data_IF_381157124664
#
_entry.id   IF_381157124664
#
_cell.length_a   1.000
_cell.length_b   1.000
_cell.length_c   1.000
_cell.angle_alpha   90.00
_cell.angle_beta   90.00
_cell.angle_gamma   90.00
#
_symmetry.space_group_name_H-M   'P 1'
#
loop_
_entity.id
_entity.type
_entity.pdbx_description
1 polymer ?
#
# COMPACT_ATOMS: atom_id res chain seq x y z
N UNK A 1 21.06 -20.99 -26.46
CA UNK A 1 20.52 -19.77 -27.31
C UNK A 1 19.03 -19.19 -26.54
N UNK A 2 18.04 -20.28 -27.20
CA UNK A 2 16.97 -19.49 -27.04
C UNK A 2 15.94 -19.63 -25.32
N UNK A 3 16.68 -20.80 -24.41
CA UNK A 3 16.41 -20.97 -23.40
C UNK A 3 17.33 -20.42 -22.28
N UNK A 4 19.21 -19.94 -21.96
CA UNK A 4 19.80 -19.75 -21.87
C UNK A 4 20.43 -18.25 -21.72
N UNK A 5 20.07 -17.47 -22.49
CA UNK A 5 19.91 -15.85 -22.90
C UNK A 5 18.87 -15.14 -22.55
N UNK A 6 19.05 -14.25 -21.45
CA UNK A 6 18.30 -13.65 -21.57
C UNK A 6 18.02 -12.09 -21.95
N UNK A 7 17.05 -11.24 -22.02
CA UNK A 7 17.36 -9.76 -21.88
C UNK A 7 18.03 -9.16 -20.61
N UNK A 8 19.01 -8.25 -20.91
CA UNK A 8 19.85 -7.89 -19.93
C UNK A 8 21.43 -8.73 -19.94
N UNK A 9 21.26 -9.57 -20.63
CA UNK A 9 22.42 -10.47 -20.62
C UNK A 9 23.61 -9.80 -21.44
N UNK A 10 24.85 -9.87 -20.43
CA UNK A 10 26.04 -9.00 -21.22
C UNK A 10 26.75 -10.50 -22.58
N UNK A 11 27.11 -10.14 -23.46
CA UNK A 11 27.75 -10.85 -24.69
C UNK A 11 28.73 -10.14 -25.32
N UNK A 12 29.98 -11.20 -25.46
CA UNK A 12 31.25 -10.82 -25.56
C UNK A 12 31.51 -11.58 -27.22
N UNK A 13 31.66 -10.85 -27.92
CA UNK A 13 31.89 -11.70 -29.54
C UNK A 13 33.31 -12.25 -29.33
N UNK A 14 33.60 -13.09 -29.64
CA UNK A 14 34.95 -14.23 -29.77
C UNK A 14 35.94 -13.64 -31.04
N UNK A 15 36.56 -13.39 -31.78
CA UNK A 15 37.55 -12.83 -31.93
C UNK A 15 38.84 -13.72 -32.63
N UNK A 16 39.17 -14.47 -31.47
CA UNK A 16 40.24 -15.73 -31.41
C UNK A 16 39.66 -16.51 -30.07
N UNK A 17 40.90 -17.30 -29.95
CA UNK A 17 40.72 -18.20 -28.80
C UNK A 17 41.24 -17.55 -27.79
N UNK A 18 42.28 -16.26 -27.75
CA UNK A 18 42.45 -15.13 -26.80
C UNK A 18 42.07 -13.81 -26.75
N UNK A 19 41.21 -13.21 -27.81
CA UNK A 19 40.55 -12.23 -27.77
C UNK A 19 39.06 -12.08 -28.13
N UNK A 20 38.47 -10.86 -27.42
CA UNK A 20 36.90 -10.35 -27.53
C UNK A 20 37.37 -9.09 -28.19
N UNK A 21 36.24 -8.72 -29.50
CA UNK A 21 35.95 -7.78 -30.23
C UNK A 21 35.09 -7.01 -30.06
N UNK A 22 34.16 -7.47 -29.36
CA UNK A 22 32.71 -6.78 -29.02
C UNK A 22 32.51 -7.69 -27.64
N UNK A 23 31.62 -6.19 -26.90
CA UNK A 23 30.90 -6.31 -26.11
C UNK A 23 29.28 -6.01 -26.26
N UNK A 24 28.59 -6.32 -26.00
CA UNK A 24 27.37 -6.14 -25.83
C UNK A 24 26.02 -6.41 -24.77
N UNK A 25 24.95 -6.22 -24.86
CA UNK A 25 23.60 -6.31 -23.95
C UNK A 25 22.89 -6.73 -24.71
N UNK A 26 22.30 -8.01 -24.62
CA UNK A 26 20.49 -8.11 -25.10
C UNK A 26 19.72 -7.74 -24.73
N UNK A 27 18.91 -6.61 -25.93
CA UNK A 27 17.72 -5.64 -25.88
C UNK A 27 16.42 -6.30 -26.49
N UNK A 28 16.78 -7.69 -27.28
CA UNK A 28 15.64 -8.32 -27.55
C UNK A 28 15.15 -10.04 -27.61
N UNK A 29 14.13 -10.36 -27.80
CA UNK A 29 13.55 -11.36 -27.41
C UNK A 29 14.13 -12.22 -28.99
N UNK A 30 14.59 -13.70 -29.07
CA UNK A 30 14.49 -13.96 -30.06
C UNK A 30 13.99 -14.36 -31.54
N UNK A 31 14.54 -13.70 -32.40
CA UNK A 31 13.84 -13.54 -33.84
C UNK A 31 13.98 -15.14 -34.48
N UNK A 32 13.10 -15.46 -35.47
CA UNK A 32 13.14 -16.42 -36.52
C UNK A 32 13.47 -15.90 -38.09
N UNK A 33 14.69 -15.72 -38.66
CA UNK A 33 14.85 -15.35 -40.00
C UNK A 33 14.86 -16.56 -41.09
N UNK A 34 13.54 -16.51 -41.86
CA UNK A 34 13.06 -17.68 -42.43
C UNK A 34 13.99 -17.60 -43.40
N UNK A 35 14.53 -16.18 -43.97
CA UNK A 35 15.40 -16.33 -45.55
C UNK A 35 16.56 -16.14 -45.34
N UNK A 36 17.11 -16.83 -44.19
CA UNK A 36 18.55 -17.04 -44.07
C UNK A 36 18.92 -18.84 -44.36
N UNK A 37 20.02 -18.90 -44.95
CA UNK A 37 20.66 -20.26 -45.29
C UNK A 37 21.37 -21.03 -43.89
N UNK A 38 21.79 -19.78 -43.23
CA UNK A 38 22.39 -20.46 -42.01
C UNK A 38 21.88 -19.53 -40.51
N UNK A 39 22.02 -20.23 -39.17
CA UNK A 39 21.99 -19.59 -37.99
C UNK A 39 20.69 -18.66 -38.94
N UNK A 40 19.26 -19.26 -38.45
CA UNK A 40 17.90 -18.98 -38.89
C UNK A 40 17.41 -18.07 -37.46
N UNK A 41 18.22 -17.90 -36.68
CA UNK A 41 18.04 -17.34 -35.62
C UNK A 41 19.11 -16.00 -34.93
N UNK A 42 18.30 -14.87 -34.27
CA UNK A 42 18.73 -13.77 -33.86
C UNK A 42 18.23 -13.18 -32.85
N UNK A 43 19.20 -12.68 -32.16
CA UNK A 43 18.84 -11.72 -30.91
C UNK A 43 19.32 -10.08 -31.25
N UNK A 44 18.48 -9.28 -30.77
CA UNK A 44 18.99 -7.87 -30.78
C UNK A 44 19.63 -7.44 -30.06
N UNK A 45 20.80 -7.15 -29.84
CA UNK A 45 22.31 -6.76 -29.38
C UNK A 45 22.66 -5.32 -29.26
N UNK A 46 22.60 -4.62 -28.61
CA UNK A 46 23.10 -3.14 -27.92
C UNK A 46 25.08 -3.38 -27.95
N UNK A 47 25.38 -3.20 -28.62
CA UNK A 47 27.01 -2.82 -28.73
C UNK A 47 27.58 -2.31 -27.66
N UNK A 48 27.93 -2.07 -26.73
CA UNK A 48 28.32 -1.55 -26.20
C UNK A 48 30.36 -0.80 -26.71
N UNK A 49 31.07 -1.90 -27.04
CA UNK A 49 31.98 -1.99 -27.69
C UNK A 49 32.31 -2.63 -28.94
N UNK A 50 32.94 -2.37 -29.97
CA UNK A 50 33.01 -3.27 -31.16
C UNK A 50 34.77 -2.83 -31.73
N UNK A 51 35.47 -3.34 -32.22
CA UNK A 51 36.65 -3.01 -33.39
C UNK A 51 37.87 -2.94 -32.27
N UNK A 52 37.96 -3.33 -31.16
CA UNK A 52 38.73 -3.36 -30.39
C UNK A 52 39.10 -5.15 -29.52
N UNK A 53 40.55 -5.27 -30.51
CA UNK A 53 40.96 -6.47 -29.74
C UNK A 53 41.12 -6.74 -28.10
N UNK A 54 40.77 -7.47 -27.33
CA UNK A 54 40.95 -7.47 -26.09
C UNK A 54 41.10 -8.96 -25.49
N UNK A 55 42.41 -8.86 -24.62
CA UNK A 55 42.70 -10.38 -24.35
C UNK A 55 41.70 -10.67 -23.21
N UNK A 56 41.69 -11.71 -23.43
CA UNK A 56 40.46 -12.43 -22.22
C UNK A 56 41.29 -12.39 -20.51
N UNK A 57 42.27 -12.42 -20.53
CA UNK A 57 42.86 -12.08 -18.75
C UNK A 57 42.67 -10.86 -18.23
N UNK A 58 41.70 -9.98 -19.16
CA UNK A 58 41.45 -8.95 -18.56
C UNK A 58 39.69 -9.11 -18.19
N UNK A 59 38.92 -9.76 -18.75
CA UNK A 59 37.69 -10.30 -17.87
C UNK A 59 38.11 -11.51 -16.35
N UNK A 60 39.37 -11.86 -16.41
CA UNK A 60 39.78 -12.72 -15.45
C UNK A 60 39.52 -14.47 -16.11
N UNK A 61 39.71 -14.28 -17.20
CA UNK A 61 39.26 -15.62 -17.86
C UNK A 61 40.42 -16.61 -18.16
N UNK A 62 40.34 -17.41 -17.12
CA UNK A 62 41.87 -18.37 -17.19
C UNK A 62 42.07 -19.73 -18.00
N UNK A 63 40.87 -19.60 -19.17
CA UNK A 63 40.85 -20.56 -19.98
C UNK A 63 40.16 -20.02 -21.13
N UNK A 64 41.32 -20.80 -22.51
CA UNK A 64 41.06 -20.54 -23.50
C UNK A 64 39.48 -20.03 -24.04
N UNK A 65 38.79 -19.38 -24.88
CA UNK A 65 37.71 -19.71 -25.15
C UNK A 65 37.39 -20.51 -26.42
N UNK A 66 36.38 -21.18 -26.57
CA UNK A 66 35.68 -22.29 -27.04
C UNK A 66 35.12 -21.91 -28.36
N UNK A 67 35.55 -22.93 -29.53
CA UNK A 67 34.55 -22.13 -30.97
C UNK A 67 33.83 -23.03 -31.29
N UNK A 68 32.84 -22.62 -30.09
CA UNK A 68 31.13 -23.08 -30.26
C UNK A 68 30.27 -21.87 -30.42
N UNK A 69 29.28 -21.97 -30.80
CA UNK A 69 28.21 -20.89 -31.22
C UNK A 69 27.99 -19.73 -30.22
N UNK A 70 27.72 -20.26 -28.79
CA UNK A 70 27.32 -19.68 -27.61
C UNK A 70 28.00 -20.86 -26.78
N UNK A 71 27.81 -20.35 -25.77
CA UNK A 71 28.57 -20.38 -24.17
C UNK A 71 28.32 -19.55 -22.78
N UNK A 72 28.31 -19.77 -21.95
CA UNK A 72 28.58 -19.22 -20.83
C UNK A 72 29.89 -19.11 -20.37
N UNK A 73 30.31 -17.95 -19.73
CA UNK A 73 31.87 -17.77 -19.83
C UNK A 73 31.54 -17.18 -17.75
N UNK A 74 32.91 -17.88 -17.29
CA UNK A 74 33.03 -17.81 -16.04
C UNK A 74 33.68 -16.44 -15.37
N UNK A 75 32.75 -15.06 -16.04
CA UNK A 75 33.37 -13.64 -15.48
C UNK A 75 32.16 -13.55 -15.04
N UNK A 76 32.10 -12.02 -14.12
CA UNK A 76 31.14 -11.53 -13.52
C UNK A 76 30.98 -9.95 -14.79
N UNK A 77 29.62 -9.44 -14.61
CA UNK A 77 29.13 -8.20 -14.78
C UNK A 77 29.84 -6.86 -14.15
N UNK A 78 30.51 -7.01 -12.98
CA UNK A 78 31.28 -6.01 -12.47
C UNK A 78 32.75 -6.08 -13.28
N UNK A 79 33.13 -7.63 -13.78
CA UNK A 79 34.77 -7.24 -14.33
C UNK A 79 34.33 -7.08 -15.82
N UNK A 80 33.48 -7.37 -16.41
CA UNK A 80 33.17 -6.80 -17.96
C UNK A 80 33.14 -5.37 -17.78
N UNK A 81 32.05 -4.62 -16.76
CA UNK A 81 32.25 -2.95 -16.63
C UNK A 81 33.72 -2.73 -16.62
N UNK A 82 34.61 -3.12 -15.65
CA UNK A 82 35.77 -2.65 -15.84
C UNK A 82 36.55 -2.43 -16.94
N UNK A 83 36.25 -3.86 -17.73
CA UNK A 83 36.74 -3.74 -18.86
C UNK A 83 36.70 -2.71 -19.48
N UNK A 84 35.07 -2.47 -19.58
CA UNK A 84 34.77 -1.49 -20.57
C UNK A 84 35.17 0.32 -20.07
N UNK A 85 35.17 0.49 -19.01
CA UNK A 85 35.84 1.65 -18.29
C UNK A 85 37.27 1.80 -18.78
N UNK A 86 38.10 0.88 -18.56
CA UNK A 86 39.33 0.99 -19.40
C UNK A 86 39.28 0.92 -20.73
N UNK A 87 38.14 0.81 -21.69
CA UNK A 87 38.49 1.43 -22.98
C UNK A 87 37.77 2.39 -23.07
N UNK A 88 37.70 3.20 -22.50
CA UNK A 88 36.61 4.54 -22.47
C UNK A 88 35.04 4.46 -22.90
N UNK A 89 34.69 3.22 -22.22
CA UNK A 89 33.47 3.49 -21.79
C UNK A 89 32.68 4.09 -21.23
N UNK A 90 32.46 5.03 -20.73
CA UNK A 90 32.10 5.83 -19.62
C UNK A 90 30.18 4.91 -19.70
N UNK A 91 30.03 4.41 -18.62
CA UNK A 91 28.97 4.10 -18.16
C UNK A 91 28.45 5.18 -18.43
N UNK A 92 27.34 5.73 -19.32
CA UNK A 92 26.05 6.95 -19.36
C UNK A 92 25.36 6.96 -17.64
N UNK A 93 25.66 7.32 -16.62
CA UNK A 93 24.79 7.65 -15.54
C UNK A 93 24.19 6.80 -15.69
N UNK A 94 24.12 6.12 -14.10
CA UNK A 94 23.07 5.62 -13.77
C UNK A 94 21.86 5.63 -13.87
N UNK A 95 21.54 4.47 -15.30
CA UNK A 95 19.88 4.53 -14.87
C UNK A 95 18.91 5.10 -13.65
N UNK A 96 18.51 6.30 -13.66
CA UNK A 96 17.75 6.58 -13.12
C UNK A 96 16.71 5.48 -12.30
N UNK A 97 16.87 4.59 -11.99
CA UNK A 97 16.07 3.11 -11.58
C UNK A 97 14.61 4.49 -10.76
N UNK A 98 13.98 4.59 -11.96
CA UNK A 98 12.37 5.01 -11.16
C UNK A 98 12.15 4.21 -10.08
N UNK A 99 11.85 5.02 -8.97
CA UNK A 99 11.19 4.55 -7.79
C UNK A 99 9.23 3.98 -8.16
N UNK A 100 9.30 2.03 -7.73
CA UNK A 100 8.27 1.87 -8.18
C UNK A 100 7.85 1.75 -6.85
N UNK A 101 6.39 1.73 -6.87
CA UNK A 101 5.23 1.41 -5.16
C UNK A 101 4.48 0.37 -5.14
N UNK A 102 4.77 -0.56 -4.59
CA UNK A 102 3.34 -1.88 -4.59
C UNK A 102 3.00 -1.45 -3.51
N UNK A 103 1.06 -1.27 -3.40
CA UNK A 103 0.31 -0.76 -2.82
C UNK A 103 -0.05 -2.00 -2.36
N UNK A 104 -0.30 -2.51 -1.04
CA UNK A 104 -1.10 -3.33 -0.15
C UNK A 104 -1.94 -2.87 0.84
N UNK A 105 -3.53 -2.80 0.08
CA UNK A 105 -4.37 -2.07 0.86
C UNK A 105 -4.74 -3.17 2.23
N UNK A 106 -5.61 -2.90 3.02
CA UNK A 106 -5.84 -3.56 4.74
C UNK A 106 -4.69 -5.08 4.56
N UNK A 107 -3.64 -4.60 4.70
CA UNK A 107 -2.63 -5.64 4.90
C UNK A 107 -2.73 -6.58 6.13
N UNK A 108 -3.39 -6.31 6.93
CA UNK A 108 -3.46 -7.12 8.09
C UNK A 108 -4.97 -7.90 8.32
N UNK A 109 -5.50 -7.71 7.05
CA UNK A 109 -6.77 -8.48 7.23
C UNK A 109 -6.75 -10.03 6.39
N UNK A 110 -5.42 -10.23 5.87
CA UNK A 110 -4.68 -11.18 5.29
C UNK A 110 -3.73 -12.02 6.43
N UNK A 111 -3.61 -13.51 6.58
CA UNK A 111 -2.64 -14.11 7.04
C UNK A 111 -1.30 -13.76 6.24
N UNK A 112 -0.84 -12.21 6.55
CA UNK A 112 0.43 -12.22 5.60
C UNK A 112 1.80 -12.74 5.97
N UNK A 113 1.98 -13.52 6.32
CA UNK A 113 3.14 -14.25 7.00
C UNK A 113 2.71 -15.24 5.52
N UNK A 114 1.61 -15.85 5.81
CA UNK A 114 1.81 -17.25 5.00
C UNK A 114 1.51 -16.68 3.31
N UNK A 115 1.23 -15.41 2.60
CA UNK A 115 0.66 -15.22 1.79
C UNK A 115 2.27 -15.01 1.19
N UNK A 116 3.02 -13.75 2.08
CA UNK A 116 4.49 -13.80 1.37
C UNK A 116 5.45 -15.51 1.86
N UNK A 117 5.12 -16.19 2.59
CA UNK A 117 5.86 -17.17 2.75
C UNK A 117 7.61 -17.16 3.25
N UNK A 118 8.08 -17.42 1.84
CA UNK A 118 9.91 -17.26 2.25
C UNK A 118 9.96 -15.99 1.37
N UNK A 119 9.56 -15.29 0.66
CA UNK A 119 9.42 -13.65 0.12
C UNK A 119 9.78 -12.88 1.40
N UNK A 120 9.05 -13.28 2.25
CA UNK A 120 9.10 -12.38 3.49
C UNK A 120 10.69 -11.63 3.65
N UNK A 121 11.71 -12.73 3.65
CA UNK A 121 12.81 -12.22 3.83
C UNK A 121 13.41 -11.15 2.89
N UNK A 122 12.76 -11.37 1.43
CA UNK A 122 13.33 -10.27 0.54
C UNK A 122 12.27 -9.05 0.76
N UNK A 123 12.01 -8.83 1.82
CA UNK A 123 11.34 -7.33 1.92
C UNK A 123 12.27 -6.38 2.37
N UNK A 124 13.34 -7.19 3.01
CA UNK A 124 14.65 -6.37 3.98
C UNK A 124 15.75 -5.65 3.02
N UNK A 125 15.25 -4.26 3.15
CA UNK A 125 16.46 -3.72 2.35
C UNK A 125 17.90 -4.32 2.23
N UNK A 126 18.63 -4.65 2.99
CA UNK A 126 19.78 -5.56 2.85
C UNK A 126 20.11 -6.62 1.56
N UNK A 127 18.64 -7.51 1.36
CA UNK A 127 18.55 -8.68 0.69
C UNK A 127 17.24 -7.97 -0.33
N UNK A 128 17.42 -7.20 -0.90
CA UNK A 128 17.02 -6.59 -2.32
C UNK A 128 18.40 -6.56 -3.35
N UNK A 129 17.28 -6.79 -4.39
CA UNK A 129 18.73 -7.17 -5.38
C UNK A 129 19.65 -5.90 -5.47
N UNK A 130 21.03 -6.18 -5.82
CA UNK A 130 21.46 -5.04 -6.24
C UNK A 130 22.45 -5.11 -4.84
N UNK A 131 22.12 -5.10 -3.72
CA UNK A 131 22.61 -5.35 -2.40
C UNK A 131 23.40 -6.33 -1.90
N UNK A 132 24.49 -6.03 -1.22
CA UNK A 132 25.32 -6.94 -0.73
C UNK A 132 25.28 -8.43 -0.40
N UNK A 133 23.98 -8.23 0.55
CA UNK A 133 23.50 -9.66 0.74
C UNK A 133 22.10 -9.94 -0.13
N UNK A 134 21.81 -9.59 -1.75
CA UNK A 134 20.93 -9.70 -2.35
C UNK A 134 20.61 -10.67 -2.48
N UNK A 135 19.33 -11.49 -2.36
CA UNK A 135 19.04 -12.91 -2.12
C UNK A 135 17.61 -13.03 -3.31
N UNK A 136 17.84 -14.09 -3.90
CA UNK A 136 16.68 -14.91 -4.62
C UNK A 136 16.11 -16.18 -4.36
N UNK A 137 15.01 -16.19 -4.06
CA UNK A 137 14.33 -17.61 -3.89
C UNK A 137 13.31 -18.03 -4.95
N UNK A 138 13.68 -19.37 -5.16
CA UNK A 138 12.37 -20.31 -6.07
C UNK A 138 11.14 -20.25 -5.43
N UNK A 139 10.43 -19.33 -6.93
CA UNK A 139 8.85 -19.28 -6.72
C UNK A 139 8.50 -20.65 -6.53
N UNK A 140 7.48 -21.48 -5.86
CA UNK A 140 6.81 -22.46 -5.79
C UNK A 140 6.35 -22.89 -6.75
N UNK A 141 5.50 -22.33 -7.18
CA UNK A 141 4.58 -22.94 -8.36
C UNK A 141 5.45 -22.95 -9.90
N UNK A 142 6.02 -21.75 -10.47
CA UNK A 142 6.75 -21.32 -11.16
C UNK A 142 8.16 -21.83 -11.79
N UNK A 143 9.14 -22.31 -10.32
CA UNK A 143 9.92 -22.39 -10.11
C UNK A 143 11.01 -21.45 -10.14
N UNK A 144 11.14 -20.34 -11.14
CA UNK A 144 11.23 -19.61 -11.36
C UNK A 144 12.41 -18.68 -10.35
N UNK A 145 13.54 -18.23 -10.39
CA UNK A 145 14.51 -17.23 -9.17
C UNK A 145 13.32 -15.94 -9.24
N UNK A 146 13.41 -15.28 -7.68
CA UNK A 146 12.40 -14.20 -7.82
C UNK A 146 13.17 -13.75 -6.99
N UNK A 147 13.72 -11.99 -6.80
CA UNK A 147 13.96 -11.12 -5.79
C UNK A 147 13.69 -9.79 -6.45
N UNK A 148 13.48 -9.26 -5.09
CA UNK A 148 12.76 -7.81 -4.93
C UNK A 148 13.67 -7.13 -5.40
N UNK A 149 13.83 -6.30 -6.46
CA UNK A 149 14.85 -4.78 -6.98
C UNK A 149 14.61 -3.68 -5.67
N UNK A 150 16.08 -2.78 -5.57
CA UNK A 150 16.36 -2.04 -4.32
C UNK A 150 14.97 -1.04 -4.96
N UNK A 151 14.83 -0.60 -5.78
CA UNK A 151 13.52 0.63 -6.31
C UNK A 151 12.16 0.71 -5.83
N UNK A 152 11.95 -0.77 -5.44
CA UNK A 152 10.47 -0.92 -5.04
C UNK A 152 10.21 -0.70 -3.59
N UNK A 153 9.38 -0.14 -3.67
CA UNK A 153 8.32 0.16 -2.30
C UNK A 153 7.50 -0.65 -1.66
N UNK A 154 7.70 -1.03 -0.76
CA UNK A 154 6.09 -1.63 -0.36
C UNK A 154 5.40 -0.28 0.68
N UNK A 155 3.77 -0.32 0.52
CA UNK A 155 2.89 0.53 1.11
C UNK A 155 2.22 -0.24 1.58
N UNK A 156 1.91 -0.71 3.05
CA UNK A 156 0.80 -1.44 3.50
C UNK A 156 -0.34 -0.14 4.02
N UNK A 157 -1.17 -0.40 4.01
CA UNK A 157 -2.75 0.56 4.65
C UNK A 157 -3.16 -0.72 6.01
N UNK A 158 -3.40 -0.50 7.37
CA UNK A 158 -4.38 -1.15 7.57
C UNK A 158 -5.17 -0.43 8.64
N UNK A 159 -6.50 -1.16 9.09
CA UNK A 159 -6.98 -0.58 9.81
C UNK A 159 -7.22 -0.98 11.55
N UNK A 160 -6.66 -0.30 12.16
CA UNK A 160 -6.62 -0.72 13.54
C UNK A 160 -7.41 -1.11 14.44
N UNK A 161 -8.41 0.08 14.19
CA UNK A 161 -9.58 0.00 15.09
C UNK A 161 -10.73 -1.47 15.10
N UNK A 162 -10.17 -2.27 13.72
CA UNK A 162 -11.03 -3.73 13.49
C UNK A 162 -10.46 -4.85 14.22
N UNK A 163 -11.25 -4.49 15.45
CA UNK A 163 -10.31 -6.25 16.59
C UNK A 163 -11.36 -7.41 15.90
N UNK A 164 -11.53 -7.50 14.87
CA UNK A 164 -11.83 -8.98 14.35
C UNK A 164 -10.23 -9.00 13.23
N UNK A 165 -9.59 -8.80 12.95
CA UNK A 165 -8.15 -8.81 12.41
C UNK A 165 -7.25 -9.30 13.33
N UNK A 166 -6.20 -9.88 12.64
CA UNK A 166 -5.39 -10.53 13.29
C UNK A 166 -4.05 -9.87 13.53
N UNK A 167 -3.43 -9.56 14.38
CA UNK A 167 -2.07 -8.44 14.85
C UNK A 167 -1.20 -9.14 14.10
N UNK A 168 -0.34 -8.06 13.07
CA UNK A 168 0.85 -8.39 12.34
C UNK A 168 1.67 -9.50 13.30
N UNK A 169 2.23 -10.34 12.23
CA UNK A 169 3.29 -10.97 13.01
C UNK A 169 5.06 -10.10 13.35
N UNK A 170 5.14 -10.73 13.98
CA UNK A 170 6.06 -9.99 14.70
C UNK A 170 7.76 -10.46 13.71
N UNK A 171 7.24 -10.78 12.90
CA UNK A 171 8.34 -10.70 11.33
C UNK A 171 8.04 -9.84 10.75
N UNK A 172 7.34 -9.75 10.46
CA UNK A 172 6.39 -8.13 9.60
C UNK A 172 6.94 -7.13 10.05
N UNK A 173 6.26 -6.95 11.46
CA UNK A 173 6.38 -6.03 12.49
C UNK A 173 8.11 -5.24 12.37
N UNK A 174 9.18 -6.09 12.34
CA UNK A 174 10.68 -5.76 11.90
C UNK A 174 10.95 -5.09 10.56
N UNK A 175 10.16 -5.41 9.69
CA UNK A 175 10.87 -5.19 8.10
C UNK A 175 9.55 -4.16 7.66
N UNK A 176 8.83 -3.47 8.54
CA UNK A 176 8.26 -2.01 8.18
C UNK A 176 8.69 -1.07 9.01
N UNK A 177 8.48 -0.21 8.71
CA UNK A 177 8.20 1.48 9.49
C UNK A 177 6.40 2.03 9.49
N UNK A 178 5.91 1.85 10.47
CA UNK A 178 4.26 2.26 11.30
C UNK A 178 4.66 4.00 10.93
N UNK A 179 3.85 4.71 10.46
CA UNK A 179 2.91 5.60 10.65
C UNK A 179 1.44 5.49 10.89
N UNK A 180 1.14 6.83 11.86
CA UNK A 180 0.20 6.55 12.67
C UNK A 180 -0.57 7.58 11.98
N UNK A 181 -1.92 7.17 11.05
CA UNK A 181 -2.44 8.50 10.11
C UNK A 181 -4.12 8.72 11.29
N UNK A 182 -4.30 9.25 12.21
CA UNK A 182 -5.06 9.93 12.93
C UNK A 182 -5.84 10.92 12.16
N UNK A 183 -7.05 10.88 12.45
CA UNK A 183 -8.19 12.09 11.74
C UNK A 183 -7.62 13.13 12.35
N UNK A 184 -7.46 14.15 11.24
CA UNK A 184 -6.66 15.47 11.05
C UNK A 184 -7.96 16.16 10.98
N UNK A 185 -8.50 17.25 11.94
CA UNK A 185 -9.68 18.12 11.84
C UNK A 185 -8.91 19.65 10.95
N UNK A 186 -7.90 19.67 10.77
CA UNK A 186 -7.53 21.04 10.52
C UNK A 186 -7.05 20.81 8.95
N UNK A 187 -7.75 19.68 8.07
CA UNK A 187 -7.98 19.36 6.75
C UNK A 187 -9.36 20.06 6.45
N UNK A 188 -10.13 20.80 7.32
CA UNK A 188 -11.69 21.00 7.24
C UNK A 188 -11.34 22.60 7.78
N UNK A 189 -10.10 23.20 8.42
CA UNK A 189 -10.14 24.89 8.42
C UNK A 189 -10.69 25.62 7.51
N UNK A 190 -11.82 26.56 7.97
CA UNK A 190 -12.30 27.54 7.22
C UNK A 190 -13.63 26.68 6.42
N UNK A 191 -13.60 25.83 6.84
CA UNK A 191 -15.17 25.04 6.23
C UNK A 191 -16.26 25.84 7.16
N UNK A 192 -17.13 25.98 7.26
CA UNK A 192 -18.11 26.48 7.87
C UNK A 192 -19.65 26.19 7.17
N UNK A 193 -20.47 26.13 7.66
CA UNK A 193 -21.66 25.22 7.10
C UNK A 193 -22.89 26.10 8.43
N UNK A 194 -23.38 27.45 8.04
CA UNK A 194 -24.48 28.42 8.97
C UNK A 194 -23.85 28.92 9.63
N UNK A 195 -22.48 29.17 9.90
CA UNK A 195 -21.78 29.69 10.79
C UNK A 195 -20.97 28.43 12.14
N UNK A 196 -21.47 27.29 11.45
CA UNK A 196 -20.98 26.36 12.52
C UNK A 196 -19.25 25.92 12.01
N UNK A 197 -18.14 25.62 12.30
CA UNK A 197 -17.07 25.22 12.22
C UNK A 197 -17.11 24.00 11.73
N UNK A 198 -16.62 23.53 11.26
CA UNK A 198 -16.72 22.03 10.88
C UNK A 198 -15.71 21.10 11.87
N UNK A 199 -14.56 21.89 11.43
CA UNK A 199 -13.17 21.38 12.30
C UNK A 199 -13.67 21.51 13.64
N UNK A 200 -13.81 22.41 14.54
CA UNK A 200 -14.47 22.34 15.58
C UNK A 200 -15.43 21.60 16.10
N UNK A 201 -16.46 21.15 15.42
CA UNK A 201 -17.65 19.60 15.34
C UNK A 201 -16.71 18.68 15.26
N UNK A 202 -15.79 18.26 14.51
CA UNK A 202 -15.15 17.02 14.48
C UNK A 202 -14.29 16.78 15.30
N UNK A 203 -13.24 17.80 15.95
CA UNK A 203 -13.04 17.77 17.29
C UNK A 203 -13.53 17.61 18.48
N UNK A 204 -15.11 18.39 18.60
CA UNK A 204 -15.54 17.80 19.32
C UNK A 204 -16.26 16.12 20.05
N UNK A 205 -16.93 16.13 18.83
CA UNK A 205 -17.28 14.62 18.77
C UNK A 205 -16.19 13.48 18.63
N UNK A 206 -14.97 13.68 18.50
CA UNK A 206 -13.97 12.71 18.80
C UNK A 206 -13.27 12.71 19.97
N UNK A 207 -13.10 14.22 20.61
CA UNK A 207 -12.64 13.70 21.88
C UNK A 207 -13.73 13.19 23.24
N UNK A 208 -15.25 13.50 22.59
CA UNK A 208 -15.97 12.43 23.62
C UNK A 208 -16.18 10.96 23.10
N UNK A 209 -15.94 10.34 22.01
CA UNK A 209 -15.92 9.17 21.56
C UNK A 209 -14.12 8.86 22.44
N UNK A 210 -13.02 9.37 22.33
CA UNK A 210 -11.89 9.13 22.97
C UNK A 210 -12.22 8.88 24.52
N UNK A 211 -13.09 9.91 25.02
CA UNK A 211 -13.60 9.62 26.87
C UNK A 211 -14.59 8.77 26.82
N UNK A 212 -15.43 8.37 26.08
CA UNK A 212 -16.64 7.13 26.39
C UNK A 212 -16.12 5.83 25.36
N UNK A 213 -15.06 5.54 24.82
CA UNK A 213 -14.33 4.18 23.81
C UNK A 213 -13.17 4.31 23.91
N UNK A 214 -12.75 4.61 22.73
CA UNK A 214 -10.84 4.98 22.91
C UNK A 214 -10.41 6.01 21.85
N UNK A 215 -9.41 5.86 21.41
CA UNK A 215 -8.90 7.18 20.41
C UNK A 215 -8.72 6.47 19.26
N UNK A 216 -9.15 5.18 18.85
CA UNK A 216 -8.63 4.32 17.45
C UNK A 216 -9.90 4.44 16.91
N UNK A 217 -11.33 4.36 17.31
CA UNK A 217 -12.75 4.79 17.01
C UNK A 217 -12.76 6.09 16.55
N UNK A 218 -12.15 7.08 16.61
CA UNK A 218 -12.49 8.38 15.76
C UNK A 218 -13.31 8.64 14.50
N UNK A 219 -14.09 9.47 14.75
CA UNK A 219 -14.69 10.16 13.34
C UNK A 219 -13.59 10.50 12.27
N UNK A 220 -13.01 9.99 10.71
CA UNK A 220 -12.39 10.33 10.08
C UNK A 220 -12.95 12.13 9.32
N UNK A 221 -11.83 12.59 8.97
CA UNK A 221 -12.13 14.34 8.61
C UNK A 221 -12.54 13.91 7.36
N UNK A 222 -12.40 12.82 6.53
CA UNK A 222 -13.00 12.05 5.32
C UNK A 222 -14.42 12.81 5.28
N UNK A 223 -14.92 12.25 5.85
CA UNK A 223 -16.62 11.92 6.09
C UNK A 223 -16.64 13.34 5.75
N UNK A 224 -16.43 14.34 6.46
CA UNK A 224 -16.70 15.93 6.15
C UNK A 224 -16.47 16.32 4.97
N UNK A 225 -14.90 15.81 3.70
CA UNK A 225 -14.68 16.36 2.61
C UNK A 225 -15.38 17.04 2.15
N UNK A 226 -16.70 16.40 1.56
CA UNK A 226 -17.79 17.06 0.80
C UNK A 226 -18.22 18.55 0.81
N UNK A 227 -18.41 18.59 2.22
CA UNK A 227 -18.69 20.11 3.13
C UNK A 227 -17.61 20.92 2.56
N UNK A 228 -16.45 20.88 1.76
CA UNK A 228 -15.69 21.49 1.49
C UNK A 228 -16.05 22.74 0.04
N UNK A 229 -16.84 21.73 -0.97
CA UNK A 229 -17.72 22.29 -2.12
C UNK A 229 -18.83 22.80 -1.35
N UNK A 230 -19.82 22.33 -0.69
CA UNK A 230 -21.31 22.22 -0.58
C UNK A 230 -21.34 22.47 0.71
N UNK A 231 -21.38 23.65 1.44
CA UNK A 231 -21.45 24.27 2.75
C UNK A 231 -22.69 24.43 3.01
N UNK A 232 -23.52 23.37 2.69
CA UNK A 232 -25.28 23.16 3.12
C UNK A 232 -25.41 22.79 4.57
N UNK A 233 -26.31 23.01 5.16
CA UNK A 233 -26.80 22.25 6.25
C UNK A 233 -27.52 20.50 5.73
N UNK A 234 -28.13 20.34 4.75
CA UNK A 234 -28.24 19.44 3.91
C UNK A 234 -27.26 18.55 3.76
N UNK A 235 -26.14 18.87 3.13
CA UNK A 235 -24.71 17.82 2.70
C UNK A 235 -24.23 17.16 4.34
N UNK A 236 -24.64 18.82 5.14
CA UNK A 236 -24.22 17.86 7.04
C UNK A 236 -25.34 17.33 7.50
N UNK A 237 -26.19 17.46 7.47
CA UNK A 237 -27.43 16.50 7.53
C UNK A 237 -27.34 14.68 6.80
N UNK A 238 -26.90 14.77 6.03
CA UNK A 238 -26.79 13.40 5.23
C UNK A 238 -25.73 12.80 5.75
N UNK A 239 -24.59 13.78 6.17
CA UNK A 239 -23.17 12.90 6.81
C UNK A 239 -23.59 12.09 8.10
N UNK A 240 -23.98 13.01 8.73
CA UNK A 240 -24.68 12.38 10.22
C UNK A 240 -25.68 11.38 9.67
N UNK A 241 -26.39 11.77 9.23
CA UNK A 241 -28.05 10.50 8.63
C UNK A 241 -27.33 9.21 8.28
N UNK A 242 -26.62 9.55 7.52
CA UNK A 242 -26.36 8.02 6.58
C UNK A 242 -24.56 7.28 6.90
N UNK A 243 -23.88 8.39 7.78
CA UNK A 243 -22.40 8.04 8.33
C UNK A 243 -22.21 7.83 9.54
N UNK A 244 -22.15 8.90 10.37
CA UNK A 244 -21.99 9.19 11.75
C UNK A 244 -22.35 8.54 12.40
N UNK A 245 -23.84 8.72 12.27
CA UNK A 245 -24.83 8.23 13.33
C UNK A 245 -24.87 6.53 13.59
N UNK A 246 -24.60 5.86 12.08
CA UNK A 246 -24.71 4.55 12.05
C UNK A 246 -23.40 3.38 12.01
N UNK A 247 -22.14 4.81 12.48
CA UNK A 247 -20.91 4.21 13.27
C UNK A 247 -20.64 4.41 14.26
N UNK A 248 -21.31 5.17 14.48
CA UNK A 248 -21.74 5.23 16.23
C UNK A 248 -22.32 4.00 16.71
N UNK A 249 -23.96 3.59 15.82
CA UNK A 249 -24.35 2.34 16.60
C UNK A 249 -23.22 1.15 16.65
N UNK A 250 -22.19 0.86 15.83
CA UNK A 250 -21.49 0.10 15.30
C UNK A 250 -20.18 0.10 16.51
N UNK A 251 -19.79 1.46 16.71
CA UNK A 251 -18.43 1.10 17.73
C UNK A 251 -19.04 0.95 19.11
N UNK A 252 -20.23 1.74 19.83
CA UNK A 252 -21.46 1.63 20.99
C UNK A 252 -22.14 0.09 20.99
N UNK A 253 -22.13 -0.86 19.84
CA UNK A 253 -22.82 -1.70 19.74
C UNK A 253 -24.60 -1.33 20.24
N UNK A 254 -24.71 -0.23 19.83
CA UNK A 254 -26.26 0.01 20.12
C UNK A 254 -26.27 0.53 21.73
N UNK A 255 -25.30 1.01 22.75
CA UNK A 255 -25.42 1.67 23.58
C UNK A 255 -25.71 3.33 23.34
N UNK A 256 -27.11 3.66 23.00
CA UNK A 256 -28.02 4.42 22.84
C UNK A 256 -27.33 5.98 23.93
N UNK A 257 -27.47 5.24 25.14
CA UNK A 257 -27.00 6.51 25.68
C UNK A 257 -25.79 7.27 25.52
N UNK A 258 -24.63 5.93 25.31
CA UNK A 258 -23.37 6.75 25.02
C UNK A 258 -23.45 7.41 24.22
N UNK A 259 -24.25 7.05 22.70
CA UNK A 259 -24.59 7.60 21.08
C UNK A 259 -25.20 8.83 21.59
N UNK A 260 -26.20 9.29 22.79
CA UNK A 260 -26.77 10.45 22.79
C UNK A 260 -25.67 11.42 23.67
N UNK A 261 -24.41 10.52 24.49
CA UNK A 261 -23.52 11.44 25.38
C UNK A 261 -22.26 11.66 23.78
N UNK A 262 -22.35 11.29 23.13
CA UNK A 262 -21.32 11.99 22.33
C UNK A 262 -22.00 13.06 21.13
N UNK A 263 -23.10 12.49 20.63
CA UNK A 263 -24.03 13.48 19.80
C UNK A 263 -24.25 15.08 20.78
N UNK A 264 -24.49 15.02 22.24
CA UNK A 264 -25.01 15.84 22.87
C UNK A 264 -26.22 16.22 23.26
N UNK A 265 -26.96 15.17 23.20
CA UNK A 265 -28.40 15.19 23.13
C UNK A 265 -28.68 15.47 24.45
N UNK A 266 -28.12 15.09 25.42
CA UNK A 266 -28.63 15.33 26.89
C UNK A 266 -28.59 16.71 27.47
N UNK A 267 -27.90 17.33 26.46
CA UNK A 267 -27.91 19.09 26.66
C UNK A 267 -29.18 19.97 26.15
N UNK A 268 -30.23 19.38 25.10
CA UNK A 268 -30.47 20.00 24.09
C UNK A 268 -32.15 19.44 24.71
N UNK A 269 -33.25 20.61 23.93
CA UNK A 269 -35.01 20.25 24.36
C UNK A 269 -35.05 18.83 23.52
N UNK A 270 -36.00 18.42 23.78
CA UNK A 270 -36.35 17.21 23.03
C UNK A 270 -36.47 16.81 21.50
N UNK A 271 -37.02 18.35 21.21
CA UNK A 271 -37.26 18.38 19.74
C UNK A 271 -35.92 18.33 18.80
N UNK A 272 -34.83 19.06 19.54
CA UNK A 272 -33.46 18.81 18.99
C UNK A 272 -32.66 17.94 18.59
N UNK A 273 -33.26 17.38 19.60
CA UNK A 273 -32.36 15.87 19.79
C UNK A 273 -32.40 14.74 18.54
N UNK A 274 -31.53 14.17 18.43
CA UNK A 274 -31.11 13.01 17.30
C UNK A 274 -31.79 12.06 17.49
N UNK A 275 -32.34 11.41 18.62
CA UNK A 275 -32.74 10.23 19.40
C UNK A 275 -33.78 10.94 20.31
N UNK A 276 -34.72 10.48 19.74
CA UNK A 276 -36.28 10.31 21.00
C UNK A 276 -36.18 9.22 21.89
N UNK A 277 -36.08 9.55 23.24
CA UNK A 277 -36.44 8.72 23.98
C UNK A 277 -37.80 8.38 24.58
N UNK A 278 -38.29 7.14 24.19
CA UNK A 278 -39.51 6.77 24.61
C UNK A 278 -39.59 5.40 25.61
N UNK A 279 -40.41 5.86 27.23
CA UNK A 279 -40.39 4.49 27.98
C UNK A 279 -41.61 3.93 27.44
N UNK A 280 -41.62 2.48 27.65
CA UNK A 280 -42.85 1.90 27.22
C UNK A 280 -43.46 1.87 28.27
N UNK A 281 -45.32 2.06 28.07
CA UNK A 281 -45.96 1.85 28.86
C UNK A 281 -46.19 -0.23 28.97
N UNK A 282 -45.76 -0.43 30.50
CA UNK A 282 -45.78 -2.40 30.27
C UNK A 282 -47.16 -2.41 30.85
N UNK A 283 -48.10 -1.31 31.36
CA UNK A 283 -49.42 -2.16 31.54
C UNK A 283 -50.31 -2.17 30.07
N UNK A 284 -49.92 -0.98 29.16
CA UNK A 284 -50.74 -1.09 27.72
C UNK A 284 -50.42 -2.54 27.34
N UNK A 285 -48.74 -2.74 27.45
CA UNK A 285 -48.23 -3.64 26.66
C UNK A 285 -48.44 -5.26 26.87
N UNK A 286 -48.23 -4.99 28.38
CA UNK A 286 -48.54 -6.60 29.19
C UNK A 286 -49.55 -6.97 29.81
N UNK A 287 -50.42 -5.62 30.19
CA UNK A 287 -51.90 -5.84 30.76
C UNK A 287 -50.77 -6.25 32.11
N UNK A 288 -50.05 -5.86 32.71
CA UNK A 288 -49.53 -6.20 34.29
C UNK A 288 -48.49 -4.75 34.50
N UNK A 289 -48.12 -4.19 35.76
CA UNK A 289 -46.84 -4.29 36.48
C UNK A 289 -45.76 -5.26 36.22
N UNK A 290 -45.29 -4.99 35.81
CA UNK A 290 -43.69 -5.82 35.60
C UNK A 290 -42.79 -5.56 36.65
N UNK A 291 -41.67 -5.62 37.95
CA UNK A 291 -41.63 -5.55 38.75
C UNK A 291 -39.26 -5.56 38.58
N UNK A 292 -39.42 -5.19 37.05
CA UNK A 292 -38.12 -5.16 36.46
C UNK A 292 -37.83 -3.82 36.05
N UNK A 293 -36.75 -3.37 35.83
CA UNK A 293 -36.42 -1.62 34.99
C UNK A 293 -36.82 -1.95 33.65
N UNK A 294 -37.43 -1.49 32.74
CA UNK A 294 -37.24 -1.55 31.44
C UNK A 294 -36.27 -1.09 30.69
N UNK A 295 -35.68 -1.13 29.92
CA UNK A 295 -34.52 -0.30 28.98
C UNK A 295 -35.38 0.46 28.01
N UNK A 296 -35.36 2.18 28.07
CA UNK A 296 -36.08 2.97 26.86
C UNK A 296 -35.81 2.35 25.51
N UNK A 297 -36.83 2.78 25.01
CA UNK A 297 -36.72 2.55 23.54
C UNK A 297 -36.00 4.04 22.55
N UNK A 298 -35.19 4.16 21.47
CA UNK A 298 -34.58 4.99 20.73
C UNK A 298 -35.27 5.14 19.38
N UNK A 299 -35.95 6.16 19.38
CA UNK A 299 -35.90 6.66 18.10
C UNK A 299 -35.70 7.55 16.87
N UNK A 300 -34.54 7.92 15.86
CA UNK A 300 -34.13 8.68 15.29
C UNK A 300 -35.22 9.64 15.23
N UNK A 301 -34.61 10.52 14.86
CA UNK A 301 -36.06 12.30 15.00
C UNK A 301 -35.07 12.86 13.36
N UNK A 302 -35.70 12.71 12.42
CA UNK A 302 -35.09 12.73 11.04
C UNK A 302 -34.93 14.28 10.54
N UNK A 303 -36.01 15.25 11.63
CA UNK A 303 -35.87 16.65 11.27
C UNK A 303 -34.51 17.15 12.34
N UNK A 304 -34.33 16.68 13.18
CA UNK A 304 -32.99 17.14 13.90
C UNK A 304 -31.83 17.22 12.69
N UNK A 305 -31.65 16.34 12.07
CA UNK A 305 -30.53 16.11 11.20
C UNK A 305 -30.27 17.45 10.35
N UNK A 306 -31.57 18.21 9.82
CA UNK A 306 -31.60 19.50 9.22
C UNK A 306 -31.65 20.47 9.76
N UNK A 307 -31.76 20.86 11.21
CA UNK A 307 -31.73 21.76 12.03
C UNK A 307 -31.03 22.33 12.08
N UNK A 308 -30.10 23.46 11.91
CA UNK A 308 -28.72 24.07 12.36
C UNK A 308 -28.93 24.39 13.67
N UNK A 309 -29.52 24.56 14.32
CA UNK A 309 -29.39 24.70 16.49
C UNK A 309 -29.19 23.57 17.07
N UNK A 310 -29.21 22.32 15.93
CA UNK A 310 -28.80 20.77 16.21
C UNK A 310 -27.67 20.98 16.58
N UNK A 311 -26.52 21.46 15.47
CA UNK A 311 -25.07 21.65 15.52
C UNK A 311 -24.82 22.71 16.24
N UNK A 312 -25.08 23.34 16.32
CA UNK A 312 -24.73 25.11 17.45
C UNK A 312 -25.03 24.36 18.34
N UNK A 313 -25.26 23.58 18.82
CA UNK A 313 -25.74 23.28 20.41
C UNK A 313 -24.57 21.85 20.80
N UNK A 314 -23.23 21.33 19.62
CA UNK A 314 -22.72 20.12 19.52
C UNK A 314 -21.13 20.52 20.49
#
# INVERSE_FOLDING_TARGET
FLNRMQLGDIVLSCYSARTIDAIGVITGDPEWLPNEDHYKRSRKVNWLLKGKKIDIEEFQLSRSLVQSTVYQLDTTAAEVIKVLEKNGFAPTTAVETKPYVFIIDEINRGNISKIFGELITLIEPSKRLGQSEGLQVRLPYSQKLFGIPDNVYLLGTMNTADRSIAMLDTALRRRFSFTEMMPDSGVLDGVEVEGISISGLITTLNRRIEVLFDREHTLGHAFFTPLRQSRSIQTLGEIFRDKVVPLLQEYFYDDYEKICLVLGDKKRPEHQRFFKVETADLQSLFGTDLEFEVNPTYHINPAAFFDVEVYRNL
#
